data_IF_477815170029
#
_entry.id   IF_477815170029
#
_cell.length_a   1.000
_cell.length_b   1.000
_cell.length_c   1.000
_cell.angle_alpha   90.00
_cell.angle_beta   90.00
_cell.angle_gamma   90.00
#
_symmetry.space_group_name_H-M   'P 1'
#
loop_
_entity.id
_entity.type
_entity.pdbx_description
1 polymer ?
#
# COMPACT_ATOMS: atom_id res chain seq x y z
N UNK A 1 -9.32 2.34 22.06
CA UNK A 1 -8.46 0.95 20.92
C UNK A 1 -9.05 0.06 21.05
N UNK A 2 -9.59 -0.66 19.61
CA UNK A 2 -9.92 -2.30 19.38
C UNK A 2 -8.77 -2.74 19.54
N UNK A 3 -8.03 -3.65 20.08
CA UNK A 3 -6.47 -4.28 19.87
C UNK A 3 -7.61 -5.98 19.50
N UNK A 4 -7.53 -6.53 18.02
CA UNK A 4 -7.63 -8.19 18.34
C UNK A 4 -6.08 -8.77 18.32
N UNK A 5 -5.71 -9.45 19.34
CA UNK A 5 -5.15 -10.35 19.24
C UNK A 5 -4.95 -11.47 18.19
N UNK A 6 -3.80 -11.72 17.42
CA UNK A 6 -3.73 -12.85 16.22
C UNK A 6 -3.95 -14.32 17.41
N UNK A 7 -5.17 -14.94 17.20
CA UNK A 7 -5.28 -16.48 17.92
C UNK A 7 -4.95 -17.59 16.83
N UNK A 8 -4.39 -17.09 15.45
CA UNK A 8 -3.48 -18.05 14.27
C UNK A 8 -2.92 -16.84 13.16
N UNK A 9 -1.52 -17.77 12.94
CA UNK A 9 -0.84 -17.00 12.17
C UNK A 9 -0.36 -18.30 11.43
N UNK A 10 -0.44 -18.18 10.01
CA UNK A 10 0.03 -18.83 8.67
C UNK A 10 2.01 -18.12 8.55
N UNK A 11 2.82 -18.46 8.65
CA UNK A 11 4.40 -17.87 7.76
C UNK A 11 4.23 -18.77 6.73
N UNK A 12 4.17 -17.38 5.79
CA UNK A 12 3.99 -18.24 4.33
C UNK A 12 3.20 -19.55 3.58
N UNK A 13 2.32 -20.04 4.14
CA UNK A 13 0.99 -21.07 4.05
C UNK A 13 1.99 -22.25 5.14
N UNK A 14 2.63 -22.09 5.94
CA UNK A 14 2.73 -23.54 6.97
C UNK A 14 1.58 -23.78 7.85
N UNK A 15 1.98 -24.30 8.27
CA UNK A 15 0.98 -25.09 9.48
C UNK A 15 0.49 -23.58 10.74
N UNK A 16 -0.12 -23.70 11.04
CA UNK A 16 -0.95 -22.59 11.99
C UNK A 16 -0.36 -22.46 13.38
N UNK A 17 -0.02 -21.14 13.66
CA UNK A 17 0.98 -20.97 14.33
C UNK A 17 -0.44 -20.51 15.91
N UNK A 18 -0.87 -21.29 16.79
CA UNK A 18 -1.97 -20.76 17.61
C UNK A 18 -1.72 -20.78 19.17
N UNK A 19 0.04 -20.47 19.20
CA UNK A 19 0.56 -20.32 20.52
C UNK A 19 0.81 -18.70 20.08
N UNK A 20 -0.47 -18.03 21.26
CA UNK A 20 0.51 -16.59 20.92
C UNK A 20 1.68 -16.27 21.61
N UNK A 21 2.16 -17.05 22.24
CA UNK A 21 3.17 -16.97 23.11
C UNK A 21 4.54 -16.99 21.87
N UNK A 22 4.00 -17.76 20.91
CA UNK A 22 5.23 -18.63 19.52
C UNK A 22 4.72 -17.45 18.25
N UNK A 23 4.06 -16.37 18.79
CA UNK A 23 3.46 -15.39 17.58
C UNK A 23 4.18 -14.16 17.71
N UNK A 24 5.06 -13.96 17.41
CA UNK A 24 6.26 -12.44 16.98
C UNK A 24 5.95 -11.52 15.86
N UNK A 25 4.81 -11.23 15.97
CA UNK A 25 4.34 -10.47 14.84
C UNK A 25 3.61 -9.44 15.38
N UNK A 26 3.68 -8.10 15.29
CA UNK A 26 3.59 -6.79 15.74
C UNK A 26 2.82 -5.78 14.84
N UNK A 27 1.89 -5.87 13.13
CA UNK A 27 1.79 -5.63 12.93
C UNK A 27 0.35 -4.71 13.04
N UNK A 28 0.70 -3.30 12.87
CA UNK A 28 -0.42 -2.45 13.48
C UNK A 28 -1.27 -1.63 11.65
N UNK A 29 -2.09 -2.28 10.70
CA UNK A 29 -2.50 -1.98 9.66
C UNK A 29 -3.39 -0.60 9.47
N UNK A 30 -2.46 0.42 9.08
CA UNK A 30 -3.16 1.74 9.25
C UNK A 30 -3.56 2.67 8.04
N UNK A 31 -3.61 1.48 7.24
CA UNK A 31 -4.55 2.07 5.82
C UNK A 31 -6.15 2.22 5.79
N UNK A 32 -6.57 2.62 4.25
CA UNK A 32 -7.69 2.91 4.08
C UNK A 32 -8.07 1.93 3.32
N UNK A 33 -9.89 2.11 3.07
CA UNK A 33 -9.81 1.21 1.28
C UNK A 33 -10.47 0.09 1.86
N UNK A 34 -10.80 -0.08 2.71
CA UNK A 34 -11.81 -1.24 3.50
C UNK A 34 -13.09 -1.13 3.01
N UNK A 35 -13.32 -2.27 2.61
CA UNK A 35 -15.32 -2.51 2.35
C UNK A 35 -15.67 -3.34 3.65
N UNK A 36 -15.62 -2.00 4.81
CA UNK A 36 -15.96 -2.34 5.77
C UNK A 36 -17.71 -2.27 5.77
N UNK A 37 -18.63 -2.00 4.57
CA UNK A 37 -19.72 -1.61 4.30
C UNK A 37 -20.31 -2.99 4.11
N UNK A 38 -19.82 -4.28 3.41
CA UNK A 38 -20.10 -5.15 3.03
C UNK A 38 -20.89 -6.09 4.48
N UNK A 39 -20.12 -5.57 5.57
CA UNK A 39 -20.50 -7.00 6.41
C UNK A 39 -19.34 -8.08 6.53
N UNK A 40 -18.34 -7.67 5.70
CA UNK A 40 -17.33 -8.86 6.00
C UNK A 40 -16.68 -9.34 6.51
N UNK A 41 -16.20 -10.29 6.74
CA UNK A 41 -15.54 -10.48 8.05
C UNK A 41 -13.88 -10.91 8.04
N UNK A 42 -12.94 -10.61 8.64
CA UNK A 42 -11.77 -11.48 8.24
C UNK A 42 -11.74 -12.37 8.01
N UNK A 43 -10.31 -13.17 7.49
CA UNK A 43 -10.03 -14.61 7.02
C UNK A 43 -10.62 -15.98 8.63
N UNK A 44 -10.13 -14.97 9.58
CA UNK A 44 -10.95 -15.83 10.94
C UNK A 44 -12.53 -15.74 11.41
N UNK A 45 -13.17 -15.45 10.29
CA UNK A 45 -14.60 -15.15 10.12
C UNK A 45 -15.41 -14.20 11.28
N UNK A 46 -14.14 -12.75 11.63
CA UNK A 46 -14.88 -12.13 12.45
C UNK A 46 -15.19 -10.51 12.12
N UNK A 47 -16.32 -10.28 11.94
CA UNK A 47 -16.63 -8.95 11.31
C UNK A 47 -15.23 -7.90 11.79
N UNK A 48 -15.24 -7.30 10.23
CA UNK A 48 -14.07 -6.19 10.08
C UNK A 48 -14.61 -4.78 10.73
N UNK A 49 -14.02 -4.32 11.72
CA UNK A 49 -14.99 -2.84 12.46
C UNK A 49 -14.85 -1.75 11.33
N UNK A 50 -15.66 -1.14 10.87
CA UNK A 50 -15.58 0.35 10.60
C UNK A 50 -14.43 1.36 10.82
N UNK A 51 -13.96 1.25 12.11
CA UNK A 51 -13.21 2.00 13.30
C UNK A 51 -11.99 1.75 13.42
N UNK A 52 -11.21 0.78 12.50
CA UNK A 52 -10.45 0.05 13.12
C UNK A 52 -8.29 0.77 12.57
N UNK A 53 -8.67 2.01 11.95
CA UNK A 53 -7.55 2.58 11.30
C UNK A 53 -7.28 3.27 12.97
N UNK A 54 -6.18 3.07 13.78
CA UNK A 54 -5.95 3.38 14.72
C UNK A 54 -5.07 4.87 14.89
N UNK A 55 -4.99 5.20 13.88
CA UNK A 55 -4.33 6.48 13.75
C UNK A 55 -5.56 7.77 13.20
N UNK A 56 -6.55 7.46 13.17
CA UNK A 56 -7.29 8.20 12.66
C UNK A 56 -8.57 8.40 13.87
N UNK A 57 -8.41 7.66 15.29
CA UNK A 57 -9.16 7.31 16.58
C UNK A 57 -8.35 8.41 17.65
N UNK A 58 -7.96 9.38 17.60
CA UNK A 58 -7.41 9.80 18.95
C UNK A 58 -8.33 10.95 19.44
N UNK A 59 -8.76 11.19 20.70
CA UNK A 59 -9.53 11.71 21.09
C UNK A 59 -10.12 12.95 20.66
N UNK A 60 -8.94 13.30 20.42
CA UNK A 60 -9.00 14.95 19.97
C UNK A 60 -9.60 14.91 18.28
N UNK A 61 -9.36 14.21 17.51
CA UNK A 61 -9.75 13.84 15.89
C UNK A 61 -11.48 12.95 15.88
N UNK A 62 -11.45 12.38 17.25
CA UNK A 62 -13.13 12.42 17.27
C UNK A 62 -13.50 13.48 17.89
N UNK A 63 -13.31 13.99 18.51
CA UNK A 63 -14.43 15.52 19.37
C UNK A 63 -14.23 16.66 17.88
N UNK A 64 -13.07 16.49 17.12
CA UNK A 64 -12.96 17.53 15.94
C UNK A 64 -12.09 18.36 16.12
N UNK A 65 -11.65 18.51 16.93
CA UNK A 65 -10.32 19.14 17.47
C UNK A 65 -9.28 18.94 16.56
N UNK A 66 -8.54 18.24 16.16
CA UNK A 66 -7.67 17.46 15.15
C UNK A 66 -8.42 16.80 14.02
N UNK A 67 -7.88 17.25 13.08
CA UNK A 67 -8.01 16.99 11.32
C UNK A 67 -7.27 14.98 11.41
N UNK A 68 -8.72 14.19 11.50
CA UNK A 68 -7.50 13.19 11.26
C UNK A 68 -7.00 12.87 9.71
N UNK A 69 -5.82 12.03 9.94
CA UNK A 69 -4.95 11.97 9.32
C UNK A 69 -3.32 11.85 9.67
N UNK A 70 -2.58 11.35 8.64
CA UNK A 70 -1.00 10.82 9.39
C UNK A 70 -0.02 11.26 8.39
N UNK A 71 0.90 11.73 8.55
CA UNK A 71 2.63 11.95 7.92
C UNK A 71 3.34 10.60 8.24
N UNK A 72 3.87 10.28 7.22
CA UNK A 72 5.02 8.83 7.21
C UNK A 72 6.09 9.86 6.62
N UNK A 73 7.12 9.65 7.46
CA UNK A 73 8.57 10.17 7.12
C UNK A 73 9.38 8.57 7.63
N UNK A 74 10.39 8.40 6.93
CA UNK A 74 11.67 7.41 7.12
C UNK A 74 11.67 7.60 8.54
N UNK A 75 11.74 8.80 9.31
CA UNK A 75 12.16 8.65 10.93
C UNK A 75 11.03 8.63 11.83
N UNK A 76 9.59 9.12 11.29
CA UNK A 76 8.44 9.71 12.21
C UNK A 76 7.41 9.31 11.64
N UNK A 77 6.61 9.50 12.19
CA UNK A 77 4.86 9.19 12.70
C UNK A 77 4.39 10.66 13.03
N UNK A 78 4.01 11.37 12.02
CA UNK A 78 2.88 12.72 12.63
C UNK A 78 1.57 12.47 12.64
N UNK A 79 0.43 11.96 14.03
CA UNK A 79 -0.77 12.19 13.73
C UNK A 79 -1.17 14.09 13.57
N UNK A 80 -2.41 13.72 12.66
CA UNK A 80 -3.36 15.21 12.77
C UNK A 80 -2.59 16.16 11.81
N UNK A 81 -3.49 15.80 10.62
CA UNK A 81 -2.96 17.60 9.81
C UNK A 81 -3.17 18.22 9.75
N UNK A 82 -1.98 19.70 9.53
CA UNK A 82 -2.25 21.09 9.54
C UNK A 82 -1.72 21.88 8.51
N UNK A 83 -2.47 22.69 7.98
CA UNK A 83 -1.37 23.50 6.96
C UNK A 83 -0.16 23.92 7.21
N UNK A 84 0.26 23.57 8.34
CA UNK A 84 1.87 23.81 8.61
C UNK A 84 2.48 22.74 8.23
N UNK A 85 2.27 21.56 8.95
CA UNK A 85 3.00 20.16 8.61
C UNK A 85 2.64 19.52 7.30
N UNK A 86 1.63 20.30 6.37
CA UNK A 86 1.11 19.50 4.77
C UNK A 86 1.74 20.10 3.96
N UNK A 87 2.31 21.53 4.02
CA UNK A 87 2.75 22.43 3.44
C UNK A 87 4.04 21.62 2.36
N UNK A 88 4.14 22.06 1.20
CA UNK A 88 4.93 21.65 0.28
C UNK A 88 4.70 20.34 -0.46
N UNK A 89 3.49 19.30 0.41
CA UNK A 89 2.88 18.17 -0.54
C UNK A 89 2.54 18.13 -1.85
N UNK A 90 2.50 17.85 -2.78
CA UNK A 90 1.64 17.77 -4.14
C UNK A 90 0.70 16.46 -3.55
N UNK A 91 -0.30 17.12 -3.62
CA UNK A 91 -2.05 16.49 -3.33
C UNK A 91 -2.52 15.57 -4.61
N UNK A 92 -3.13 14.71 -4.72
CA UNK A 92 -3.98 13.43 -5.16
C UNK A 92 -5.15 13.05 -4.11
N UNK A 93 -6.31 13.59 -4.77
CA UNK A 93 -7.67 13.69 -5.04
C UNK A 93 -7.91 12.14 -4.63
N UNK A 94 -8.63 11.45 -3.56
CA UNK A 94 -9.23 10.61 -3.57
C UNK A 94 -10.83 10.40 -4.32
N UNK A 95 -11.02 8.83 -4.60
CA UNK A 95 -12.35 9.04 -4.71
C UNK A 95 -13.04 8.68 -3.66
N UNK A 96 -14.68 8.58 -3.34
CA UNK A 96 -15.17 8.02 -1.78
C UNK A 96 -15.77 6.69 -2.55
N UNK A 97 -15.40 5.98 -1.57
CA UNK A 97 -15.76 4.80 -1.52
C UNK A 97 -17.27 4.76 -0.65
N UNK A 98 -17.63 6.19 0.04
CA UNK A 98 -19.49 6.21 0.81
C UNK A 98 -18.76 6.73 2.26
N UNK A 99 -18.26 4.92 3.05
CA UNK A 99 -17.80 5.41 4.54
C UNK A 99 -16.44 5.41 4.38
N UNK A 100 -16.00 5.32 3.06
CA UNK A 100 -14.18 5.86 3.11
C UNK A 100 -13.56 6.17 1.68
N UNK A 101 -12.61 5.93 1.74
CA UNK A 101 -11.87 6.78 0.51
C UNK A 101 -11.28 5.50 -0.26
N UNK A 102 -11.25 5.29 -1.90
CA UNK A 102 -11.17 4.19 -2.48
C UNK A 102 -9.52 4.55 -2.74
N UNK A 103 -8.66 3.05 -2.94
CA UNK A 103 -7.67 3.34 -2.96
C UNK A 103 -7.21 4.04 -4.82
N UNK A 104 -6.33 4.87 -4.61
CA UNK A 104 -5.95 5.26 -6.01
C UNK A 104 -5.08 4.59 -7.17
N UNK A 105 -5.64 4.93 -8.22
CA UNK A 105 -4.60 4.34 -9.30
C UNK A 105 -3.44 5.00 -9.84
N UNK A 106 -2.29 4.15 -10.11
CA UNK A 106 -1.51 4.28 -11.32
C UNK A 106 -1.18 4.02 -12.42
N UNK A 107 -0.18 4.14 -13.35
CA UNK A 107 0.46 3.34 -14.54
C UNK A 107 1.62 2.74 -14.29
N UNK A 108 1.82 1.37 -14.48
CA UNK A 108 3.08 0.69 -13.91
C UNK A 108 3.43 0.41 -15.44
N UNK A 109 4.77 0.75 -15.37
CA UNK A 109 5.60 0.70 -16.77
C UNK A 109 6.62 -0.07 -16.80
N UNK A 110 7.31 -0.77 -17.45
CA UNK A 110 8.48 -1.42 -17.75
C UNK A 110 9.05 -1.11 -19.48
N UNK A 111 10.01 -0.15 -19.65
CA UNK A 111 10.39 -0.04 -20.43
C UNK A 111 10.85 -0.62 -21.65
N UNK A 112 12.07 -1.27 -21.08
CA UNK A 112 12.31 -2.25 -21.43
C UNK A 112 11.98 -2.99 -22.62
N UNK A 113 11.00 -3.87 -21.52
CA UNK A 113 9.67 -4.90 -22.34
C UNK A 113 8.56 -4.37 -23.10
N UNK A 114 8.73 -2.96 -23.36
CA UNK A 114 7.61 -1.87 -23.76
C UNK A 114 5.98 -2.41 -22.81
N UNK A 115 6.10 -2.94 -21.65
CA UNK A 115 5.05 -2.64 -20.95
C UNK A 115 4.42 -1.40 -20.15
N UNK A 116 3.57 -1.48 -20.50
CA UNK A 116 2.10 -0.06 -19.76
C UNK A 116 1.18 -0.62 -18.96
N UNK A 117 1.10 -0.62 -18.10
CA UNK A 117 -0.75 -1.02 -16.88
C UNK A 117 -1.23 -0.18 -16.77
N UNK A 118 -1.85 0.40 -17.44
CA UNK A 118 -3.00 2.08 -16.49
C UNK A 118 -3.70 0.95 -15.87
N UNK A 119 -4.34 1.97 -14.96
CA UNK A 119 -5.52 1.91 -13.72
C UNK A 119 -5.16 1.06 -13.33
N UNK A 120 -4.03 0.41 -12.62
CA UNK A 120 -3.38 -0.43 -11.82
C UNK A 120 -3.59 0.38 -10.32
N UNK A 121 -4.42 -0.76 -9.56
CA UNK A 121 -4.80 0.15 -7.94
C UNK A 121 -3.45 -0.09 -7.06
N UNK A 122 -3.36 0.82 -6.48
CA UNK A 122 -2.28 1.12 -5.66
C UNK A 122 -2.26 0.98 -4.32
N UNK A 123 -1.34 -0.01 -3.69
CA UNK A 123 -1.05 -0.35 -2.23
C UNK A 123 0.45 0.23 -2.09
N UNK A 124 0.73 1.60 -1.07
CA UNK A 124 1.83 1.50 -0.05
C UNK A 124 1.72 0.78 0.48
N UNK A 125 3.09 0.31 0.63
CA UNK A 125 2.14 -1.22 1.67
C UNK A 125 3.98 -0.83 2.58
N UNK A 126 3.92 -0.57 4.05
CA UNK A 126 4.77 -0.63 4.65
C UNK A 126 5.07 -1.93 5.48
N UNK A 127 4.68 -3.16 5.13
CA UNK A 127 4.87 -4.69 5.67
C UNK A 127 5.56 -5.52 4.80
N UNK A 128 5.90 -5.17 3.76
CA UNK A 128 6.70 -6.03 2.73
C UNK A 128 7.87 -5.36 2.18
N UNK A 129 9.06 -5.87 2.15
CA UNK A 129 10.43 -5.31 1.52
C UNK A 129 11.05 -5.77 0.01
N UNK A 130 9.68 -6.48 -0.38
CA UNK A 130 9.40 -6.51 -1.75
C UNK A 130 8.39 -6.18 -2.64
N UNK A 131 7.92 -5.59 -3.81
CA UNK A 131 7.05 -5.57 -4.61
C UNK A 131 6.27 -6.44 -4.72
N UNK A 132 5.37 -6.35 -5.00
CA UNK A 132 4.06 -7.48 -5.56
C UNK A 132 3.04 -6.61 -7.19
N UNK A 133 3.04 -6.92 -8.17
CA UNK A 133 2.45 -6.26 -9.41
C UNK A 133 1.25 -7.45 -9.58
N UNK A 134 0.05 -7.34 -9.76
CA UNK A 134 -0.61 -8.72 -10.39
C UNK A 134 -0.79 -7.62 -11.84
N UNK A 135 -0.82 -8.15 -12.90
CA UNK A 135 -1.01 -7.94 -14.13
C UNK A 135 -2.39 -8.80 -14.98
N UNK A 136 -2.58 -8.59 -16.04
CA UNK A 136 -3.40 -9.18 -16.95
C UNK A 136 -2.21 -10.25 -17.79
N UNK A 137 -3.03 -11.09 -18.10
CA UNK A 137 -1.95 -12.35 -18.90
C UNK A 137 -1.49 -12.03 -20.03
N UNK A 138 -0.45 -12.62 -20.35
CA UNK A 138 0.45 -12.36 -21.26
C UNK A 138 1.18 -11.26 -21.06
N UNK A 139 0.80 -10.24 -20.16
CA UNK A 139 1.90 -8.91 -19.76
C UNK A 139 2.85 -9.54 -18.66
N UNK A 140 4.23 -9.48 -19.27
CA UNK A 140 5.21 -10.09 -18.48
C UNK A 140 6.76 -9.36 -18.99
N UNK A 141 7.08 -8.86 -17.21
CA UNK A 141 8.51 -8.43 -18.01
C UNK A 141 9.97 -9.65 -18.22
N UNK A 142 11.06 -9.06 -18.33
CA UNK A 142 11.95 -10.47 -18.41
C UNK A 142 12.03 -10.89 -17.19
N UNK A 143 12.13 -12.18 -16.73
CA UNK A 143 12.30 -12.89 -15.40
C UNK A 143 13.09 -13.37 -15.06
N UNK A 144 14.12 -13.49 -14.21
CA UNK A 144 14.71 -14.28 -13.50
C UNK A 144 14.46 -15.53 -13.20
N UNK A 145 13.17 -15.79 -12.75
CA UNK A 145 12.74 -17.42 -12.52
C UNK A 145 11.34 -17.38 -12.73
N UNK A 146 10.53 -18.30 -12.85
CA UNK A 146 9.09 -18.47 -13.22
C UNK A 146 8.62 -19.98 -11.77
N UNK A 147 8.05 -19.64 -10.97
CA UNK A 147 7.33 -20.52 -10.35
C UNK A 147 6.19 -20.18 -10.23
N UNK A 148 4.88 -21.18 -10.54
CA UNK A 148 3.78 -21.30 -9.25
C UNK A 148 2.66 -20.17 -10.07
N UNK A 149 3.38 -19.50 -11.44
CA UNK A 149 2.17 -18.78 -11.93
C UNK A 149 2.13 -17.51 -12.17
N UNK A 150 3.88 -17.33 -11.15
CA UNK A 150 3.98 -16.23 -11.28
C UNK A 150 6.09 -15.95 -11.88
N UNK A 151 6.24 -14.48 -11.72
CA UNK A 151 7.20 -14.43 -12.09
C UNK A 151 8.08 -13.51 -11.28
N UNK A 152 9.46 -13.52 -10.57
CA UNK A 152 10.41 -12.62 -10.70
C UNK A 152 11.29 -11.93 -11.37
N UNK A 153 10.41 -10.65 -11.56
CA UNK A 153 11.43 -9.70 -12.47
C UNK A 153 12.59 -9.99 -12.73
N UNK A 154 13.23 -9.81 -13.60
CA UNK A 154 14.79 -9.99 -13.46
C UNK A 154 15.62 -8.96 -13.05
N UNK A 155 17.03 -9.00 -12.78
CA UNK A 155 17.33 -7.55 -12.38
C UNK A 155 17.59 -7.08 -13.77
N UNK A 156 18.10 -5.13 -13.13
CA UNK A 156 18.19 -4.21 -14.15
C UNK A 156 17.49 -3.97 -15.09
N UNK A 157 15.74 -3.94 -14.55
CA UNK A 157 14.59 -3.41 -14.89
C UNK A 157 14.13 -2.56 -14.55
N UNK A 158 13.99 -1.74 -15.09
CA UNK A 158 13.00 0.02 -14.65
C UNK A 158 11.69 -0.30 -14.88
N UNK A 159 11.19 0.26 -13.60
CA UNK A 159 9.99 -0.27 -12.99
C UNK A 159 9.60 1.48 -12.79
N UNK A 160 8.85 2.30 -13.33
CA UNK A 160 8.26 3.35 -13.34
C UNK A 160 6.47 3.34 -12.97
N UNK A 161 6.21 3.56 -11.79
CA UNK A 161 4.76 4.27 -11.38
C UNK A 161 4.27 5.89 -11.75
N UNK A 162 3.69 5.91 -12.32
CA UNK A 162 2.62 7.38 -12.92
C UNK A 162 1.52 7.00 -12.27
N UNK A 163 1.56 8.33 -11.39
CA UNK A 163 0.15 8.65 -10.79
C UNK A 163 -0.53 10.36 -11.37
N UNK A 164 -1.46 10.49 -12.08
CA UNK A 164 -2.36 11.28 -12.28
C UNK A 164 -2.62 12.38 -11.47
N UNK A 165 -2.24 14.22 -11.54
CA UNK A 165 -2.08 14.76 -10.59
C UNK A 165 -0.37 15.48 -10.22
N UNK A 166 -0.16 14.00 -10.19
CA UNK A 166 1.41 14.81 -9.53
C UNK A 166 2.52 15.16 -11.25
N UNK A 167 3.27 15.92 -10.96
CA UNK A 167 4.60 16.68 -12.29
C UNK A 167 5.79 16.17 -12.41
N UNK A 168 5.99 14.56 -11.71
CA UNK A 168 6.58 13.53 -11.97
C UNK A 168 6.55 11.92 -11.27
N UNK A 169 6.96 10.94 -11.90
CA UNK A 169 6.55 10.09 -11.84
C UNK A 169 6.73 9.94 -9.96
N UNK A 170 5.52 8.92 -9.56
CA UNK A 170 5.30 8.38 -7.90
C UNK A 170 6.69 7.61 -7.76
N UNK A 171 7.08 6.88 -8.08
CA UNK A 171 8.44 5.61 -7.88
C UNK A 171 8.82 5.45 -9.18
N UNK A 172 10.10 5.33 -9.35
CA UNK A 172 11.11 4.67 -10.28
C UNK A 172 12.21 4.19 -9.95
N UNK A 173 12.19 2.91 -9.76
CA UNK A 173 13.30 2.35 -9.35
C UNK A 173 14.07 0.87 -10.76
N UNK A 174 15.16 1.00 -10.58
CA UNK A 174 15.98 -0.45 -11.52
C UNK A 174 15.77 -2.04 -10.39
N UNK A 175 15.10 -3.02 -10.61
CA UNK A 175 15.35 -4.27 -10.12
C UNK A 175 16.71 -4.51 -10.01
N UNK A 176 16.95 -4.98 -8.03
CA UNK A 176 18.56 -5.33 -8.35
C UNK A 176 19.20 -3.83 -7.66
N UNK A 177 18.85 -2.93 -7.93
CA UNK A 177 19.54 -1.46 -7.81
C UNK A 177 19.10 -1.68 -5.71
N UNK A 178 20.38 -0.51 -5.75
CA UNK A 178 20.34 0.17 -4.17
C UNK A 178 18.81 0.57 -3.63
N UNK A 179 17.96 0.87 -4.14
CA UNK A 179 17.35 1.27 -4.05
C UNK A 179 15.68 0.51 -4.16
N UNK A 180 15.66 -0.23 -4.92
CA UNK A 180 14.75 -1.52 -5.23
C UNK A 180 14.26 -2.30 -4.10
N UNK A 181 12.73 -2.43 -4.56
CA UNK A 181 12.42 -3.46 -3.39
C UNK A 181 13.56 -4.89 -3.77
N UNK A 182 13.55 -5.64 -2.83
CA UNK A 182 14.29 -7.03 -2.68
C UNK A 182 13.91 -7.46 -3.80
N UNK A 183 12.75 -7.66 -4.49
CA UNK A 183 12.36 -8.67 -5.83
C UNK A 183 10.65 -7.49 -5.60
N UNK A 184 10.53 -7.67 -7.02
CA UNK A 184 9.93 -7.66 -7.34
C UNK A 184 8.91 -8.71 -8.00
N UNK A 185 7.72 -9.96 -7.62
CA UNK A 185 6.58 -10.38 -7.68
C UNK A 185 5.64 -10.08 -8.68
N UNK A 186 5.99 -11.07 -9.90
CA UNK A 186 4.70 -10.32 -10.74
C UNK A 186 4.20 -11.27 -11.46
N UNK A 187 2.40 -11.47 -11.04
CA UNK A 187 1.64 -12.31 -10.60
C UNK A 187 0.58 -12.46 -11.75
N UNK A 188 -0.01 -12.83 -12.58
CA UNK A 188 -1.12 -12.93 -13.39
C UNK A 188 -3.05 -13.17 -12.63
N UNK A 189 -2.74 -13.47 -11.30
CA UNK A 189 -4.19 -13.02 -10.48
C UNK A 189 -4.72 -12.01 -10.38
N UNK A 190 -5.68 -11.42 -11.03
CA UNK A 190 -6.07 -9.48 -11.12
C UNK A 190 -6.48 -9.49 -9.55
N UNK A 191 -6.32 -8.35 -8.63
CA UNK A 191 -7.14 -8.21 -7.63
C UNK A 191 -8.73 -7.68 -8.17
N UNK A 192 -9.68 -8.39 -7.71
CA UNK A 192 -11.12 -7.68 -8.03
C UNK A 192 -10.95 -7.31 -9.54
N UNK A 193 -10.64 -8.49 -10.16
CA UNK A 193 -10.52 -8.25 -11.78
C UNK A 193 -9.65 -6.99 -12.58
N UNK A 194 -8.85 -6.32 -11.33
CA UNK A 194 -8.09 -5.18 -11.75
C UNK A 194 -7.05 -5.40 -11.94
N UNK A 195 -5.96 -4.85 -12.40
CA UNK A 195 -4.56 -4.80 -11.92
C UNK A 195 -4.05 -3.97 -11.09
N UNK A 196 -3.31 -4.23 -9.60
CA UNK A 196 -3.04 -4.14 -8.74
C UNK A 196 -1.49 -4.09 -8.55
N UNK A 197 -0.70 -3.16 -7.74
CA UNK A 197 0.45 -2.78 -7.41
C UNK A 197 0.57 -2.55 -5.69
N UNK A 198 1.42 -3.53 -5.20
CA UNK A 198 2.12 -3.42 -3.96
C UNK A 198 3.09 -2.76 -4.17
N UNK A 199 3.72 -1.92 -3.68
CA UNK A 199 5.00 -0.88 -3.86
C UNK A 199 6.01 -1.34 -2.56
N UNK A 200 5.87 -1.99 -1.55
CA UNK A 200 6.56 -2.47 -0.59
C UNK A 200 7.20 -0.92 0.18
N UNK A 201 8.38 -0.90 1.00
CA UNK A 201 8.38 -0.20 1.83
C UNK A 201 9.57 0.47 0.83
N UNK A 202 10.18 0.28 0.01
CA UNK A 202 11.01 0.98 -0.52
C UNK A 202 10.66 2.38 -1.30
N UNK A 203 9.30 2.46 -1.49
CA UNK A 203 8.88 3.38 -2.19
C UNK A 203 8.79 4.71 -1.03
N UNK A 204 8.43 4.50 0.33
CA UNK A 204 9.06 5.57 1.46
C UNK A 204 9.99 5.85 1.42
N UNK A 205 11.20 5.65 0.76
CA UNK A 205 12.99 6.37 0.51
C UNK A 205 12.46 7.39 -0.43
N UNK A 206 11.86 7.71 -1.09
CA UNK A 206 11.43 8.66 -2.54
C UNK A 206 10.60 9.79 -1.99
N UNK A 207 9.65 9.45 -0.90
CA UNK A 207 9.07 10.38 -0.08
C UNK A 207 8.45 10.25 1.08
N UNK A 208 7.98 11.26 1.42
CA UNK A 208 7.24 11.24 2.39
C UNK A 208 5.75 11.36 1.93
N UNK A 209 5.47 10.65 2.85
CA UNK A 209 3.55 10.16 2.11
C UNK A 209 2.83 10.81 3.94
N UNK A 210 1.20 11.09 3.29
CA UNK A 210 0.24 11.87 3.85
C UNK A 210 -0.71 11.40 3.67
N UNK A 211 -1.52 11.10 4.55
CA UNK A 211 -2.73 10.77 4.23
C UNK A 211 -4.06 11.67 5.17
N UNK A 212 -4.68 12.78 4.24
CA UNK A 212 -5.61 13.58 5.11
C UNK A 212 -7.06 12.72 4.66
N UNK A 213 -7.69 11.79 5.47
CA UNK A 213 -8.46 11.17 5.85
C UNK A 213 -10.16 12.29 5.93
N UNK A 214 -9.98 13.19 6.29
CA UNK A 214 -10.74 14.18 6.23
C UNK A 214 -11.08 14.95 4.49
N UNK A 215 -10.32 15.42 4.56
CA UNK A 215 -10.24 15.75 3.41
C UNK A 215 -10.39 14.55 1.81
N UNK A 216 -9.85 13.19 1.72
CA UNK A 216 -9.79 12.44 1.06
C UNK A 216 -9.13 12.64 0.19
N UNK A 217 -7.74 12.48 0.94
CA UNK A 217 -6.50 13.34 -0.18
C UNK A 217 -5.28 12.46 0.31
N UNK A 218 -4.29 11.99 -0.74
CA UNK A 218 -3.00 11.86 -0.77
C UNK A 218 -1.65 12.67 -0.88
N UNK A 219 -1.22 13.32 0.42
CA UNK A 219 0.34 14.17 -0.46
C UNK A 219 1.37 13.17 -0.30
N UNK A 220 2.01 13.80 -1.57
CA UNK A 220 3.87 13.03 -1.39
C UNK A 220 4.49 14.38 -1.34
N UNK A 221 5.64 14.28 -0.28
CA UNK A 221 7.02 15.54 -0.32
C UNK A 221 7.73 14.34 -0.51
N UNK A 222 8.62 15.15 -2.24
CA UNK A 222 9.26 13.86 -2.44
C UNK A 222 10.81 14.30 -2.09
N UNK A 223 11.66 13.89 -2.10
CA UNK A 223 13.39 13.73 -1.55
C UNK A 223 14.22 14.32 -2.92
#
# INVERSE_FOLDING_TARGET
>A
MKVRMVEEFHPGGGSPITDPSKIDVHMMGVGFGRDTSSGQTDPGGYPIPTDINPFLRLKEMVSGAMTPGFILTAQSITLGITAANSAGFDFVELQSSGTEWAAPYVSVAVPSAKITIPQTELLIDTGLDYSIVQAPQNVQPPCANNSNGGCRVANSQEVVLTMSGLQKPLYTFTTGGQNAPQSVLWRHHLHNGKPFINTGTYALREFDYLYDAKAGRLGFHFH
#
